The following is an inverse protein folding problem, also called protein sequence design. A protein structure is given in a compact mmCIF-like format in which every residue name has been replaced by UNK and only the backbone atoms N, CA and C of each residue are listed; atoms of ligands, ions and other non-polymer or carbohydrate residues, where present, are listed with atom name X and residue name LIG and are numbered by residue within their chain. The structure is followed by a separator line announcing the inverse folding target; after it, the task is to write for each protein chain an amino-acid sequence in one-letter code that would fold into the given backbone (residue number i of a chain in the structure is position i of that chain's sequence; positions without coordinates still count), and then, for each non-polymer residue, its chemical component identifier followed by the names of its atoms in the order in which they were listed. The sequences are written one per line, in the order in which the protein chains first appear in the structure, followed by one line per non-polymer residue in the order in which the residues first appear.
data_IF_256679701453
#
_entry.id   IF_256679701453
#
_cell.length_a   1.000
_cell.length_b   1.000
_cell.length_c   1.000
_cell.angle_alpha   90.00
_cell.angle_beta   90.00
_cell.angle_gamma   90.00
#
_symmetry.space_group_name_H-M   'P 1'
#
loop_
_entity.id
_entity.type
_entity.pdbx_description
1 polymer ?
#
# COMPACT_ATOMS: atom_id res chain seq x y z
N UNK A 1 10.87 12.12 4.82
CA UNK A 1 9.89 12.55 3.54
C UNK A 1 11.00 11.54 2.13
N UNK A 2 10.47 10.71 1.81
CA UNK A 2 10.81 9.42 1.04
C UNK A 2 9.28 9.38 0.10
N UNK A 3 9.06 10.30 -0.80
CA UNK A 3 8.35 10.06 -2.12
C UNK A 3 9.10 9.22 -3.12
N UNK A 4 8.91 7.96 -3.06
CA UNK A 4 9.12 6.60 -3.99
C UNK A 4 8.58 6.85 -5.09
N UNK A 5 9.15 8.21 -6.23
CA UNK A 5 8.52 8.47 -7.48
C UNK A 5 8.87 7.60 -8.59
N UNK A 6 8.12 6.60 -8.60
CA UNK A 6 8.09 5.43 -9.61
C UNK A 6 7.21 6.43 -11.04
N UNK A 7 9.01 6.77 -11.68
CA UNK A 7 8.73 7.08 -13.47
C UNK A 7 8.35 6.04 -14.07
N UNK A 8 7.20 6.52 -14.65
CA UNK A 8 6.50 5.86 -15.82
C UNK A 8 7.24 5.23 -16.87
N UNK A 9 8.35 5.59 -17.01
CA UNK A 9 9.23 5.45 -18.05
C UNK A 9 10.11 4.44 -18.10
N UNK A 10 10.33 4.26 -16.82
CA UNK A 10 11.11 2.59 -16.57
C UNK A 10 10.86 1.63 -16.77
N UNK A 11 9.19 1.68 -17.12
CA UNK A 11 8.58 0.34 -17.01
C UNK A 11 8.23 -0.30 -18.53
N UNK A 12 8.98 0.51 -19.31
CA UNK A 12 8.56 0.33 -21.16
C UNK A 12 9.82 -0.53 -22.27
N UNK A 13 10.87 -0.39 -21.04
CA UNK A 13 12.27 -0.86 -22.28
C UNK A 13 12.03 -2.36 -22.05
N UNK A 14 12.34 -3.28 -23.11
CA UNK A 14 13.20 -4.41 -22.96
C UNK A 14 14.33 -4.77 -22.05
N UNK A 15 13.81 -5.38 -21.12
CA UNK A 15 14.96 -5.92 -20.27
C UNK A 15 16.61 -6.35 -20.75
N UNK A 16 17.98 -5.98 -20.57
CA UNK A 16 18.80 -6.74 -20.80
C UNK A 16 20.23 -5.63 -21.16
N UNK A 17 19.78 -4.38 -21.00
CA UNK A 17 20.46 -3.51 -20.73
C UNK A 17 20.89 -2.01 -20.44
N UNK A 18 21.00 -2.34 -18.95
CA UNK A 18 21.36 -1.00 -18.34
C UNK A 18 22.92 -0.19 -18.91
N UNK A 19 22.69 0.41 -19.54
CA UNK A 19 24.09 1.42 -20.36
C UNK A 19 24.56 0.45 -21.05
N UNK A 20 24.31 0.04 -21.63
CA UNK A 20 24.82 -1.33 -22.97
C UNK A 20 25.52 -2.08 -22.44
N UNK A 21 26.20 -2.72 -21.09
CA UNK A 21 26.60 -3.53 -20.78
C UNK A 21 26.02 -4.94 -20.45
N UNK A 22 26.17 -6.22 -21.02
CA UNK A 22 25.61 -7.19 -20.88
C UNK A 22 25.92 -8.03 -19.45
N UNK A 23 25.08 -7.58 -18.63
CA UNK A 23 25.47 -8.61 -17.01
C UNK A 23 25.26 -9.71 -17.12
N UNK A 24 26.37 -10.28 -16.32
CA UNK A 24 26.26 -11.94 -15.78
C UNK A 24 25.29 -11.86 -15.12
N UNK A 25 24.75 -13.20 -14.50
CA UNK A 25 23.47 -13.14 -13.65
C UNK A 25 23.99 -12.81 -12.85
N UNK A 26 22.95 -11.98 -12.01
CA UNK A 26 23.30 -11.74 -10.50
C UNK A 26 22.67 -12.63 -9.72
N UNK A 27 22.71 -13.08 -8.65
CA UNK A 27 22.59 -14.11 -7.74
C UNK A 27 22.46 -13.72 -6.28
N UNK A 28 20.98 -13.94 -5.76
CA UNK A 28 20.37 -13.68 -4.85
C UNK A 28 19.98 -14.45 -3.85
N UNK A 29 20.92 -14.67 -2.51
CA UNK A 29 21.28 -15.47 -1.65
C UNK A 29 19.95 -15.28 -0.45
N UNK A 30 19.48 -15.88 -0.06
CA UNK A 30 18.72 -15.90 1.14
C UNK A 30 19.32 -16.33 2.36
N UNK A 31 19.75 -15.46 3.56
CA UNK A 31 19.91 -16.08 4.47
C UNK A 31 19.70 -15.91 5.85
N UNK A 32 19.19 -16.63 6.82
CA UNK A 32 18.48 -16.35 8.17
C UNK A 32 19.11 -16.38 9.40
N UNK A 33 18.99 -16.45 10.57
CA UNK A 33 19.18 -16.17 11.48
C UNK A 33 20.64 -16.98 12.19
N UNK A 34 20.15 -18.67 11.33
CA UNK A 34 21.29 -19.81 11.35
C UNK A 34 22.38 -19.37 10.75
N UNK A 35 22.42 -18.60 10.08
CA UNK A 35 23.95 -18.60 9.23
C UNK A 35 24.18 -19.08 8.28
N UNK A 36 25.56 -19.35 8.28
CA UNK A 36 26.34 -19.80 7.50
C UNK A 36 25.80 -21.49 7.03
N UNK A 37 25.36 -22.11 9.02
CA UNK A 37 24.90 -23.47 8.81
C UNK A 37 24.04 -23.90 8.44
N UNK A 38 22.53 -23.06 8.51
CA UNK A 38 21.16 -22.92 7.62
C UNK A 38 20.94 -22.80 6.75
N UNK A 39 22.44 -22.55 6.05
CA UNK A 39 22.33 -22.31 4.18
C UNK A 39 22.43 -23.87 3.70
N UNK A 40 21.40 -24.21 2.23
CA UNK A 40 21.62 -24.90 1.10
C UNK A 40 23.02 -25.29 0.69
N UNK A 41 23.20 -26.62 0.32
CA UNK A 41 24.40 -27.07 -0.23
C UNK A 41 24.60 -25.78 -1.40
N UNK A 42 23.31 -25.62 -2.49
CA UNK A 42 23.26 -24.66 -3.38
C UNK A 42 23.64 -22.92 -3.11
N UNK A 43 23.34 -22.58 -1.96
CA UNK A 43 23.47 -21.37 -1.27
C UNK A 43 24.79 -20.94 -1.09
N UNK A 44 25.44 -21.99 -0.37
CA UNK A 44 26.72 -22.14 -0.09
C UNK A 44 27.98 -22.18 -1.45
N UNK A 45 27.37 -23.05 -2.55
CA UNK A 45 28.27 -22.66 -3.58
C UNK A 45 28.52 -21.36 -3.97
N UNK A 46 27.09 -20.94 -3.96
CA UNK A 46 26.91 -19.61 -5.02
C UNK A 46 27.59 -18.49 -4.46
N UNK A 47 27.67 -18.55 -2.71
CA UNK A 47 28.34 -17.80 -1.92
C UNK A 47 30.01 -17.87 -2.17
N UNK A 48 30.26 -19.54 -2.22
CA UNK A 48 31.83 -19.48 -2.75
C UNK A 48 32.47 -19.02 -3.96
N UNK A 49 31.41 -19.04 -4.66
CA UNK A 49 32.22 -18.72 -5.93
C UNK A 49 31.94 -17.15 -6.30
N UNK A 50 31.37 -16.33 -5.55
CA UNK A 50 31.48 -15.05 -5.79
C UNK A 50 32.59 -14.77 -5.74
N UNK A 51 32.53 -13.49 -6.69
CA UNK A 51 33.91 -12.34 -7.00
C UNK A 51 33.95 -12.19 -6.30
N UNK A 52 32.18 -10.96 -5.73
CA UNK A 52 31.60 -10.02 -4.98
C UNK A 52 30.18 -9.93 -4.47
N UNK A 53 30.48 -10.19 -3.09
CA UNK A 53 29.52 -10.07 -1.68
C UNK A 53 28.81 -8.97 -1.32
N UNK A 54 27.82 -8.74 -1.84
CA UNK A 54 26.95 -7.39 -1.58
C UNK A 54 26.23 -7.83 -0.51
N UNK A 55 25.49 -7.08 0.52
CA UNK A 55 24.77 -7.46 1.66
C UNK A 55 24.89 -6.28 2.84
N UNK A 56 23.24 -6.13 3.90
CA UNK A 56 23.74 -5.15 4.95
C UNK A 56 24.57 -6.29 5.85
N UNK A 57 25.46 -5.32 6.70
CA UNK A 57 26.12 -5.73 7.38
C UNK A 57 25.95 -6.87 7.85
N UNK A 58 24.68 -7.12 9.00
CA UNK A 58 24.74 -8.28 9.15
C UNK A 58 24.22 -9.36 8.39
N UNK A 59 23.88 -9.81 7.44
CA UNK A 59 24.32 -10.79 6.47
C UNK A 59 25.68 -10.94 6.09
N UNK A 60 26.66 -10.29 6.11
CA UNK A 60 28.00 -10.14 5.69
C UNK A 60 28.50 -10.88 6.76
N UNK A 61 27.94 -10.50 8.56
CA UNK A 61 28.83 -11.17 9.31
C UNK A 61 28.63 -12.58 9.20
N UNK A 62 27.40 -12.71 9.16
CA UNK A 62 26.98 -14.65 8.83
C UNK A 62 27.62 -15.10 7.92
N UNK A 63 28.57 -14.80 6.68
CA UNK A 63 29.21 -15.46 5.77
C UNK A 63 30.99 -15.56 6.65
N UNK A 64 31.45 -16.73 6.72
CA UNK A 64 32.54 -16.71 7.42
C UNK A 64 33.44 -16.00 6.48
N UNK A 65 35.01 -15.40 7.38
CA UNK A 65 35.41 -15.33 7.03
C UNK A 65 36.45 -15.62 5.99
N UNK A 66 36.86 -16.83 6.57
CA UNK A 66 37.51 -17.51 5.04
C UNK A 66 36.92 -17.69 3.69
N UNK A 67 35.36 -17.77 3.43
CA UNK A 67 35.56 -17.83 2.39
C UNK A 67 35.38 -16.55 1.40
N UNK A 68 35.88 -16.71 0.39
CA UNK A 68 36.27 -15.53 -0.68
C UNK A 68 35.28 -14.44 -1.34
N UNK A 69 35.63 -13.42 -1.85
CA UNK A 69 34.95 -12.59 -2.74
C UNK A 69 34.83 -11.44 -1.91
N UNK A 70 34.88 -9.87 -2.58
CA UNK A 70 34.79 -8.47 -1.79
C UNK A 70 33.65 -8.57 -1.29
N UNK A 71 34.21 -7.96 0.22
CA UNK A 71 32.40 -7.46 0.69
C UNK A 71 31.99 -6.51 0.38
N UNK A 72 30.69 -5.74 0.10
CA UNK A 72 30.11 -4.50 -0.08
C UNK A 72 28.94 -4.34 0.65
N UNK A 73 29.02 -3.44 1.61
CA UNK A 73 28.00 -3.03 2.40
C UNK A 73 26.87 -2.53 1.28
N UNK A 74 25.49 -2.99 1.03
CA UNK A 74 24.26 -2.17 0.63
C UNK A 74 24.50 -0.82 0.59
N UNK A 75 24.27 0.00 0.07
CA UNK A 75 24.23 1.64 -0.12
C UNK A 75 22.74 2.14 0.67
N UNK A 76 23.11 3.28 0.88
CA UNK A 76 22.15 3.48 1.92
C UNK A 76 22.09 4.92 1.43
N UNK A 77 21.20 5.75 0.88
CA UNK A 77 19.95 5.21 0.90
C UNK A 77 19.95 3.79 -0.83
N UNK A 78 19.03 3.37 -0.56
CA UNK A 78 19.52 1.46 -1.60
C UNK A 78 19.26 1.94 -3.21
N UNK A 79 18.57 3.40 -3.12
CA UNK A 79 18.37 3.81 -4.36
C UNK A 79 19.36 5.92 -4.85
N UNK A 80 19.49 5.87 -5.49
CA UNK A 80 19.92 4.98 -6.83
C UNK A 80 21.25 4.33 -6.56
N UNK A 81 21.72 3.81 -5.22
CA UNK A 81 23.22 3.27 -5.29
C UNK A 81 23.06 2.18 -5.66
N UNK A 82 22.09 1.35 -5.53
CA UNK A 82 22.26 -0.16 -6.34
C UNK A 82 22.55 -0.20 -7.52
N UNK A 83 21.66 0.46 -7.99
CA UNK A 83 22.19 0.53 -9.82
C UNK A 83 23.22 0.73 -9.83
N UNK A 84 24.27 1.90 -9.57
CA UNK A 84 24.87 2.26 -9.49
C UNK A 84 26.26 0.55 -9.25
N UNK A 85 25.65 0.00 -7.88
CA UNK A 85 26.84 -0.84 -7.46
C UNK A 85 26.27 -2.17 -8.28
N UNK A 86 25.79 -2.45 -9.03
CA UNK A 86 25.36 -3.69 -9.90
C UNK A 86 25.96 -3.27 -10.89
N UNK A 87 25.76 -1.96 -11.80
CA UNK A 87 26.88 -1.53 -12.98
C UNK A 87 28.28 -1.99 -12.41
N UNK A 88 28.45 -1.40 -11.52
CA UNK A 88 30.33 -1.35 -11.31
C UNK A 88 30.69 -2.68 -11.40
N UNK A 89 29.96 -3.80 -10.78
CA UNK A 89 30.32 -5.29 -10.52
C UNK A 89 29.55 -6.15 -11.48
N UNK A 90 29.24 -5.93 -12.72
CA UNK A 90 29.06 -7.05 -14.19
C UNK A 90 29.99 -7.62 -13.95
N UNK A 91 30.73 -7.82 -13.82
CA UNK A 91 32.09 -8.88 -14.86
C UNK A 91 32.38 -10.28 -13.86
N UNK A 92 32.56 -10.09 -12.25
CA UNK A 92 32.74 -10.65 -11.42
C UNK A 92 31.21 -11.60 -11.48
N UNK A 93 31.78 -12.77 -10.12
CA UNK A 93 30.08 -13.37 -9.68
C UNK A 93 29.71 -13.02 -8.93
N UNK A 94 28.27 -11.80 -9.16
CA UNK A 94 28.24 -10.79 -8.17
C UNK A 94 26.65 -11.63 -7.27
N UNK A 95 27.02 -11.81 -6.03
CA UNK A 95 25.91 -12.39 -5.18
C UNK A 95 25.45 -11.61 -4.31
N UNK A 96 24.48 -10.91 -4.06
CA UNK A 96 23.55 -10.36 -3.44
C UNK A 96 22.84 -11.07 -1.91
N UNK A 97 23.49 -10.83 -0.76
CA UNK A 97 22.74 -11.45 0.52
C UNK A 97 21.32 -10.78 0.87
N UNK A 98 20.30 -11.76 0.94
CA UNK A 98 19.27 -11.21 1.51
C UNK A 98 18.73 -11.66 2.83
N UNK A 99 17.76 -11.08 3.72
CA UNK A 99 17.08 -11.85 5.02
C UNK A 99 15.91 -12.58 4.29
N UNK A 100 16.33 -13.78 5.20
CA UNK A 100 15.11 -14.73 4.77
C UNK A 100 15.02 -15.29 2.86
N UNK A 101 13.77 -15.34 3.10
CA UNK A 101 13.06 -14.84 1.33
C UNK A 101 13.25 -14.13 0.46
N UNK A 102 14.57 -13.65 -0.70
CA UNK A 102 14.14 -12.52 -0.94
C UNK A 102 13.78 -11.78 -1.74
N UNK A 103 12.53 -12.78 -2.10
CA UNK A 103 10.80 -12.41 -2.95
C UNK A 103 10.24 -11.77 -1.75
N UNK A 104 10.41 -11.70 -0.86
CA UNK A 104 9.23 -11.76 0.28
C UNK A 104 9.59 -10.48 1.23
N UNK A 105 9.45 -9.23 0.54
CA UNK A 105 9.51 -7.85 1.14
C UNK A 105 11.06 -7.79 0.98
N UNK A 106 11.79 -8.26 0.26
CA UNK A 106 13.27 -8.27 0.25
C UNK A 106 14.00 -7.80 -1.18
N UNK A 107 15.13 -7.63 -0.89
CA UNK A 107 16.21 -6.72 -2.14
C UNK A 107 15.80 -7.83 -3.42
N UNK A 108 15.90 -9.30 -3.19
CA UNK A 108 15.43 -9.73 -4.66
C UNK A 108 14.33 -8.93 -5.55
N UNK A 109 13.24 -9.14 -5.16
CA UNK A 109 12.19 -8.00 -5.60
C UNK A 109 12.29 -7.34 -6.61
N UNK A 110 13.52 -6.06 -5.71
CA UNK A 110 13.64 -5.02 -5.96
C UNK A 110 14.78 -5.12 -7.21
N UNK A 111 15.97 -6.14 -7.21
CA UNK A 111 16.52 -6.48 -8.19
C UNK A 111 15.94 -7.02 -9.74
N UNK A 112 14.79 -8.07 -9.56
CA UNK A 112 14.09 -8.20 -10.47
C UNK A 112 13.66 -7.03 -11.01
N UNK A 113 13.30 -6.30 -10.46
CA UNK A 113 12.42 -5.33 -11.22
C UNK A 113 13.37 -4.20 -11.83
N UNK A 114 14.88 -4.12 -11.27
CA UNK A 114 15.59 -3.20 -11.65
C UNK A 114 16.50 -4.15 -13.17
N UNK A 115 16.49 -5.04 -12.99
CA UNK A 115 17.32 -6.02 -14.16
C UNK A 115 16.25 -6.96 -15.18
N UNK A 116 15.51 -7.41 -14.64
CA UNK A 116 14.31 -7.87 -15.32
C UNK A 116 15.01 -9.64 -14.84
N UNK A 117 13.47 -10.57 -14.82
CA UNK A 117 13.71 -11.66 -14.01
C UNK A 117 15.16 -13.03 -14.72
N UNK A 118 14.61 -12.73 -16.03
CA UNK A 118 16.19 -13.75 -16.64
C UNK A 118 17.27 -13.06 -16.22
N UNK A 119 17.85 -12.24 -15.23
CA UNK A 119 19.21 -11.61 -15.31
C UNK A 119 19.61 -11.88 -13.21
N UNK A 120 17.87 -12.15 -13.19
CA UNK A 120 18.51 -12.89 -11.25
C UNK A 120 18.06 -14.10 -11.41
N UNK A 121 19.24 -14.94 -10.75
CA UNK A 121 19.00 -16.10 -10.02
C UNK A 121 18.27 -15.69 -8.52
N UNK A 122 17.47 -16.50 -8.09
CA UNK A 122 17.05 -16.47 -6.39
C UNK A 122 17.52 -17.94 -6.04
N UNK A 123 17.85 -17.86 -4.76
CA UNK A 123 18.34 -18.80 -3.87
C UNK A 123 17.57 -18.62 -2.77
N UNK A 124 16.35 -18.75 -2.29
CA UNK A 124 15.56 -18.54 -1.08
C UNK A 124 16.06 -19.35 -0.23
N UNK A 125 15.96 -18.51 1.75
CA UNK A 125 15.64 -19.21 2.95
C UNK A 125 14.41 -19.46 3.16
N UNK A 126 13.83 -20.20 4.33
CA UNK A 126 12.97 -19.67 4.97
C UNK A 126 12.51 -18.29 5.46
N UNK A 127 11.46 -17.65 5.30
CA UNK A 127 11.36 -16.34 5.26
C UNK A 127 10.52 -15.94 6.84
N UNK A 128 11.45 -15.33 7.88
CA UNK A 128 10.46 -14.97 9.19
C UNK A 128 8.94 -15.09 9.14
N UNK A 129 8.62 -14.68 8.52
CA UNK A 129 7.01 -15.08 8.94
C UNK A 129 6.58 -16.25 8.34
N UNK A 130 7.12 -16.93 7.23
CA UNK A 130 7.09 -18.68 7.50
C UNK A 130 7.91 -19.37 8.93
N UNK A 131 8.71 -19.20 9.70
CA UNK A 131 9.11 -19.38 11.07
C UNK A 131 8.39 -19.21 11.74
N UNK A 132 7.77 -17.71 11.53
CA UNK A 132 7.13 -17.12 12.70
C UNK A 132 5.43 -17.99 12.66
N UNK A 133 5.19 -18.75 11.42
CA UNK A 133 3.95 -19.02 11.34
C UNK A 133 4.07 -20.55 11.82
N UNK A 134 5.32 -21.10 11.68
CA UNK A 134 5.35 -22.59 12.07
C UNK A 134 5.75 -22.70 13.64
N UNK A 135 6.32 -21.69 14.72
CA UNK A 135 6.27 -21.36 15.92
C UNK A 135 4.77 -21.11 16.58
N UNK A 136 3.76 -20.61 15.99
CA UNK A 136 2.55 -20.04 16.53
C UNK A 136 1.55 -21.14 15.82
N UNK A 137 1.70 -22.35 15.45
CA UNK A 137 1.10 -23.24 14.28
C UNK A 137 -0.12 -22.34 13.36
N UNK A 138 0.28 -21.86 13.18
CA UNK A 138 -0.73 -20.67 12.06
C UNK A 138 -0.43 -21.18 10.89
N UNK A 139 -1.58 -21.71 10.03
CA UNK A 139 -1.44 -21.86 8.19
C UNK A 139 -1.26 -20.38 7.78
N UNK A 140 -0.68 -20.25 6.89
CA UNK A 140 -0.01 -18.91 6.29
C UNK A 140 -1.18 -18.87 5.34
N UNK A 141 -2.18 -19.70 4.62
CA UNK A 141 -2.92 -19.24 3.89
C UNK A 141 -4.13 -18.51 4.86
N UNK A 142 -4.41 -18.77 6.17
CA UNK A 142 -5.34 -18.15 6.44
C UNK A 142 -4.59 -16.43 8.12
N UNK A 143 -3.36 -16.16 7.17
CA UNK A 143 -2.84 -14.73 8.32
C UNK A 143 -2.82 -13.59 7.05
N UNK A 144 -2.86 -13.08 7.23
CA UNK A 144 -2.44 -11.59 6.43
C UNK A 144 -0.94 -11.24 7.21
N UNK A 145 -0.35 -10.29 6.22
CA UNK A 145 0.98 -9.99 6.37
C UNK A 145 1.17 -8.98 6.12
N UNK A 146 2.31 -7.86 6.84
CA UNK A 146 2.30 -6.71 6.85
C UNK A 146 4.01 -6.40 6.74
N UNK A 147 4.56 -5.65 5.81
CA UNK A 147 5.75 -5.21 6.49
C UNK A 147 5.77 -3.81 6.88
N UNK A 148 6.11 -3.59 8.17
CA UNK A 148 6.15 -2.13 8.84
C UNK A 148 7.60 -1.62 8.93
N UNK A 149 8.61 -2.28 8.38
CA UNK A 149 9.71 -1.78 7.97
C UNK A 149 10.05 -0.85 7.29
N UNK A 150 10.73 0.67 7.84
CA UNK A 150 10.65 1.46 7.39
C UNK A 150 9.54 2.07 6.90
N UNK A 151 8.11 1.88 7.16
CA UNK A 151 6.73 1.94 6.70
C UNK A 151 5.74 2.24 7.57
N UNK A 152 4.81 3.34 7.58
CA UNK A 152 3.69 3.43 8.69
C UNK A 152 3.08 2.38 9.35
N UNK A 153 3.07 2.65 10.60
CA UNK A 153 2.12 1.20 11.48
C UNK A 153 0.49 1.88 10.95
N UNK A 154 0.15 2.67 10.78
CA UNK A 154 -1.37 2.75 9.97
C UNK A 154 -1.59 1.65 9.46
N UNK A 155 -0.33 0.98 8.15
CA UNK A 155 -0.75 -0.22 7.68
C UNK A 155 -1.47 -1.22 8.32
N UNK A 156 -1.30 -1.11 9.64
CA UNK A 156 -2.20 -2.25 10.15
C UNK A 156 -3.55 -2.16 9.88
N UNK A 157 -4.61 -1.08 10.16
CA UNK A 157 -5.38 -0.62 10.38
C UNK A 157 -6.62 -1.88 9.81
N UNK A 158 -6.18 -1.41 8.09
CA UNK A 158 -7.17 -2.60 7.22
C UNK A 158 -7.30 -3.78 7.47
N UNK A 159 -6.19 -4.63 8.44
CA UNK A 159 -6.12 -6.04 8.46
C UNK A 159 -6.70 -6.22 9.97
N UNK A 160 -6.81 -5.30 10.98
CA UNK A 160 -7.50 -5.39 12.33
C UNK A 160 -9.00 -5.63 11.66
N UNK A 161 -9.32 -7.56 11.56
CA UNK A 161 -10.95 -7.38 11.59
C UNK A 161 -10.93 -8.63 12.67
N UNK A 162 -11.93 -8.60 13.50
CA UNK A 162 -12.21 -10.09 14.24
C UNK A 162 -11.68 -10.96 14.23
N UNK A 163 -10.86 -11.61 14.84
CA UNK A 163 -10.35 -13.14 14.46
C UNK A 163 -9.41 -13.55 13.91
N UNK A 164 -9.11 -12.35 13.14
CA UNK A 164 -7.96 -12.19 11.74
C UNK A 164 -6.44 -12.73 12.30
N UNK A 165 -5.66 -12.80 12.37
CA UNK A 165 -4.39 -13.25 12.67
C UNK A 165 -3.27 -12.88 11.57
N UNK A 166 -2.42 -11.80 12.14
CA UNK A 166 -1.74 -10.62 11.44
C UNK A 166 -0.63 -10.91 11.89
N UNK A 167 0.63 -11.10 10.96
CA UNK A 167 2.19 -10.81 10.96
C UNK A 167 2.55 -9.50 10.86
N UNK A 168 2.92 -8.92 11.93
CA UNK A 168 3.67 -7.49 11.24
C UNK A 168 5.35 -7.68 11.07
N UNK A 169 6.01 -7.55 10.04
CA UNK A 169 7.57 -7.76 9.83
C UNK A 169 7.88 -6.22 10.34
N UNK A 170 8.76 -6.33 11.58
CA UNK A 170 8.82 -5.08 12.37
C UNK A 170 10.74 -4.89 12.32
N UNK A 171 11.42 -3.63 12.59
CA UNK A 171 12.72 -3.44 12.49
C UNK A 171 13.22 -3.81 13.88
N UNK A 172 12.31 -3.93 14.91
CA UNK A 172 12.63 -3.73 16.11
C UNK A 172 11.63 -4.22 16.72
N UNK A 173 12.18 -4.77 18.36
CA UNK A 173 10.80 -5.58 19.21
C UNK A 173 10.13 -4.53 19.75
N UNK A 174 10.15 -3.35 19.95
CA UNK A 174 9.78 -2.09 20.61
C UNK A 174 8.45 -1.57 19.85
N UNK A 175 8.83 -2.02 18.33
CA UNK A 175 7.24 -1.48 17.75
C UNK A 175 6.37 -2.56 18.22
N UNK A 176 6.23 -3.30 19.28
CA UNK A 176 5.16 -4.12 19.62
C UNK A 176 4.66 -3.10 20.54
N UNK A 177 5.39 -1.94 20.95
CA UNK A 177 4.51 -1.07 22.26
C UNK A 177 3.73 -0.33 21.67
N UNK A 178 3.98 -0.46 19.89
CA UNK A 178 3.65 1.61 19.13
C UNK A 178 2.40 0.12 18.61
N UNK A 179 2.34 -1.08 18.47
CA UNK A 179 1.19 -1.68 18.13
C UNK A 179 0.38 -1.88 18.93
N UNK A 180 0.29 -2.21 19.78
CA UNK A 180 -0.71 -2.38 20.97
C UNK A 180 -1.46 -1.53 21.73
N UNK A 181 -0.41 0.39 21.09
CA UNK A 181 -1.58 1.40 21.47
C UNK A 181 -2.21 2.23 20.52
N UNK A 182 -1.81 1.46 18.74
CA UNK A 182 -2.40 1.69 17.71
C UNK A 182 -4.14 0.40 18.21
N UNK A 183 -3.84 -0.65 18.28
CA UNK A 183 -5.04 -2.02 18.88
C UNK A 183 -5.32 -1.35 19.82
N UNK A 184 -5.14 -1.04 21.05
CA UNK A 184 -6.07 -0.20 21.88
C UNK A 184 -6.59 1.31 21.33
N UNK A 185 -6.58 2.03 20.66
CA UNK A 185 -6.82 3.14 19.75
C UNK A 185 -7.90 2.74 19.06
N UNK A 186 -7.92 1.79 18.53
CA UNK A 186 -9.09 0.65 17.50
C UNK A 186 -9.87 0.01 18.17
N UNK A 187 -10.24 -0.15 19.20
CA UNK A 187 -10.74 -1.32 19.88
C UNK A 187 -10.82 -2.52 19.78
N UNK A 188 -9.16 -2.50 19.70
CA UNK A 188 -8.75 -4.30 19.82
C UNK A 188 -7.63 -4.35 21.01
N UNK A 189 -7.95 -3.71 22.23
CA UNK A 189 -6.83 -3.73 22.77
C UNK A 189 -6.63 -4.98 23.73
N UNK A 190 -7.63 -5.88 23.54
CA UNK A 190 -7.85 -7.29 24.19
C UNK A 190 -7.04 -8.01 22.91
N UNK A 191 -6.76 -8.12 22.12
CA UNK A 191 -5.64 -8.63 21.27
C UNK A 191 -5.29 -9.12 21.60
N UNK A 192 -4.41 -10.56 21.52
CA UNK A 192 -2.95 -11.63 22.05
C UNK A 192 -1.74 -10.70 21.17
N UNK A 193 -0.82 -10.52 21.61
CA UNK A 193 0.45 -9.53 20.65
C UNK A 193 1.65 -10.35 21.39
N UNK A 194 2.37 -11.04 20.51
CA UNK A 194 3.68 -11.99 20.46
C UNK A 194 4.21 -11.37 19.50
N UNK A 195 5.52 -11.50 20.40
CA UNK A 195 7.05 -11.20 19.83
C UNK A 195 7.70 -12.45 18.92
N UNK A 196 8.27 -12.42 18.32
CA UNK A 196 9.12 -13.28 17.93
C UNK A 196 10.14 -12.68 17.22
N UNK A 197 11.43 -13.13 17.78
CA UNK A 197 13.02 -12.17 17.40
C UNK A 197 13.59 -13.31 16.90
N UNK A 198 14.74 -13.06 16.24
CA UNK A 198 16.06 -14.16 15.96
C UNK A 198 15.45 -15.67 15.56
N UNK A 199 14.62 -15.39 14.65
CA UNK A 199 14.05 -17.10 14.08
C UNK A 199 15.06 -17.83 13.58
N UNK A 200 14.70 -19.03 14.28
CA UNK A 200 15.53 -19.95 13.36
C UNK A 200 17.08 -19.70 13.93
N UNK A 201 17.46 -18.85 14.74
CA UNK A 201 18.87 -18.83 15.29
C UNK A 201 19.01 -19.23 16.63
N UNK A 202 20.24 -18.79 17.16
CA UNK A 202 20.62 -19.71 18.70
C UNK A 202 19.97 -18.79 19.97
N UNK A 203 19.30 -17.52 19.21
CA UNK A 203 19.12 -16.18 19.93
C UNK A 203 17.25 -16.04 20.01
N UNK A 204 16.80 -17.35 19.25
CA UNK A 204 15.43 -17.17 18.78
C UNK A 204 14.37 -16.81 20.18
N UNK A 205 13.54 -15.61 20.35
CA UNK A 205 12.58 -15.71 20.74
C UNK A 205 11.24 -15.83 20.74
N UNK A 206 10.24 -16.30 21.35
CA UNK A 206 8.81 -16.11 21.26
C UNK A 206 8.39 -15.59 22.83
N UNK A 207 7.69 -14.67 22.60
CA UNK A 207 7.13 -14.12 24.01
C UNK A 207 6.12 -13.40 23.78
N UNK A 208 5.21 -13.37 24.86
CA UNK A 208 4.13 -12.06 24.75
C UNK A 208 4.57 -10.65 24.94
N UNK A 209 4.10 -9.97 23.88
CA UNK A 209 4.94 -8.54 23.50
C UNK A 209 4.64 -7.79 25.33
N UNK A 210 5.47 -7.35 26.08
CA UNK A 210 5.95 -6.57 26.95
C UNK A 210 6.98 -7.03 27.72
N UNK A 211 7.61 -8.18 27.31
CA UNK A 211 9.03 -8.22 27.44
C UNK A 211 10.36 -7.66 27.17
N UNK A 212 11.42 -7.56 27.50
CA UNK A 212 12.65 -7.17 27.49
C UNK A 212 12.61 -7.05 25.68
N UNK A 213 13.28 -5.67 25.70
CA UNK A 213 13.55 -5.80 23.90
C UNK A 213 14.81 -6.63 23.48
N UNK A 214 14.36 -7.23 22.34
CA UNK A 214 15.54 -8.68 22.02
C UNK A 214 15.61 -8.17 20.41
N UNK A 215 16.80 -8.28 20.04
CA UNK A 215 17.46 -8.15 18.65
C UNK A 215 16.67 -7.15 17.77
N UNK A 216 17.43 -7.25 16.56
CA UNK A 216 16.68 -5.98 15.43
C UNK A 216 15.72 -6.49 14.35
N UNK A 217 15.44 -7.66 14.14
CA UNK A 217 14.43 -8.55 13.42
C UNK A 217 13.42 -8.98 14.14
N UNK A 218 12.18 -8.66 14.11
CA UNK A 218 11.16 -9.08 15.12
C UNK A 218 9.97 -9.38 13.96
N UNK A 219 8.79 -10.33 14.43
CA UNK A 219 7.52 -10.35 13.60
C UNK A 219 6.85 -9.83 15.16
N UNK A 220 5.98 -8.82 15.04
CA UNK A 220 4.86 -8.69 15.59
C UNK A 220 3.66 -9.50 15.44
N UNK A 221 3.10 -10.77 15.91
CA UNK A 221 2.14 -11.78 15.46
C UNK A 221 0.79 -11.51 16.71
N UNK A 222 -0.36 -11.20 16.14
CA UNK A 222 -1.50 -10.38 16.38
C UNK A 222 -2.73 -11.46 16.40
N UNK A 223 -3.16 -11.93 17.38
CA UNK A 223 -4.46 -12.60 17.15
C UNK A 223 -5.37 -11.58 17.29
N UNK A 224 -6.61 -10.89 16.08
CA UNK A 224 -7.11 -9.69 16.38
C UNK A 224 -8.61 -9.70 17.13
N UNK A 225 -8.84 -9.76 18.35
CA UNK A 225 -9.89 -9.21 19.50
C UNK A 225 -10.40 -8.51 19.41
N UNK A 226 -11.59 -7.98 19.02
CA UNK A 226 -12.37 -6.99 19.05
C UNK A 226 -12.70 -6.67 20.42
N UNK A 227 -12.77 -5.45 21.24
CA UNK A 227 -13.27 -5.00 22.19
C UNK A 227 -15.38 -5.01 22.62
N UNK A 228 -15.59 -5.34 23.66
CA UNK A 228 -16.83 -4.96 23.72
C UNK A 228 -17.17 -3.70 23.39
N UNK A 229 -18.37 -3.05 22.87
CA UNK A 229 -19.04 -2.29 22.18
C UNK A 229 -17.95 -1.39 21.00
N UNK A 230 -17.01 -1.97 20.58
CA UNK A 230 -16.27 -1.70 19.15
C UNK A 230 -16.84 -2.38 18.09
N UNK A 231 -16.65 -1.30 16.99
CA UNK A 231 -16.89 -1.14 15.62
C UNK A 231 -15.72 -1.57 14.61
N UNK A 232 -15.87 -3.23 13.92
CA UNK A 232 -15.16 -2.69 13.19
C UNK A 232 -15.20 -1.97 11.81
N UNK A 233 -13.77 -1.50 11.22
CA UNK A 233 -13.83 -0.77 10.14
C UNK A 233 -14.26 -1.93 8.74
N UNK A 234 -15.06 -2.01 8.42
CA UNK A 234 -14.96 -3.40 6.88
C UNK A 234 -13.50 -2.65 5.91
N UNK A 235 -13.36 -3.45 5.25
CA UNK A 235 -12.67 -3.39 4.10
C UNK A 235 -13.67 -3.14 2.27
N UNK A 236 -15.13 -3.25 3.15
CA UNK A 236 -16.14 -3.23 1.65
C UNK A 236 -16.32 -1.12 1.59
N UNK A 237 -16.26 -1.35 0.53
CA UNK A 237 -17.04 0.61 0.72
C UNK A 237 -18.12 0.83 1.13
N UNK A 238 -18.29 1.84 1.55
CA UNK A 238 -18.96 3.03 2.39
C UNK A 238 -18.77 2.68 4.31
N UNK A 239 -17.79 3.10 4.83
CA UNK A 239 -17.81 3.04 6.05
C UNK A 239 -18.38 4.27 6.27
N UNK A 240 -18.99 4.15 7.66
CA UNK A 240 -19.64 4.98 8.59
C UNK A 240 -19.09 6.18 8.46
N UNK A 241 -19.85 7.33 8.19
CA UNK A 241 -18.96 8.93 7.96
C UNK A 241 -18.53 9.58 9.61
N UNK A 242 -18.50 9.11 10.52
CA UNK A 242 -18.15 9.29 11.63
C UNK A 242 -16.48 8.77 11.93
N UNK A 243 -16.09 7.75 10.66
CA UNK A 243 -14.50 6.94 10.47
C UNK A 243 -13.88 8.26 9.99
N UNK A 244 -14.30 9.50 9.51
CA UNK A 244 -13.48 10.38 8.43
C UNK A 244 -14.08 11.91 9.66
N UNK A 245 -12.98 12.67 9.52
CA UNK A 245 -13.23 13.98 10.15
C UNK A 245 -13.44 14.85 9.49
N UNK A 246 -14.72 15.60 9.49
CA UNK A 246 -15.19 16.04 8.54
C UNK A 246 -15.16 17.80 7.99
N UNK A 247 -15.96 18.93 7.59
CA UNK A 247 -15.98 19.74 7.57
C UNK A 247 -17.32 20.44 7.30
N UNK A 248 -18.04 19.13 7.50
CA UNK A 248 -19.57 19.42 7.08
C UNK A 248 -19.60 19.02 5.43
N UNK A 249 -18.83 18.93 4.78
CA UNK A 249 -18.91 17.98 3.13
C UNK A 249 -18.37 16.84 2.91
N UNK A 250 -18.85 15.85 3.60
CA UNK A 250 -18.33 14.68 3.14
C UNK A 250 -19.56 13.68 2.27
N UNK A 251 -18.76 13.38 1.08
CA UNK A 251 -19.75 12.02 0.52
C UNK A 251 -20.47 11.35 0.94
N UNK A 252 -21.83 11.18 2.06
CA UNK A 252 -22.30 10.39 2.53
C UNK A 252 -22.03 8.75 2.17
N UNK A 253 -21.78 8.15 3.29
CA UNK A 253 -22.01 7.10 3.26
C UNK A 253 -22.86 5.56 1.84
N UNK A 254 -24.23 5.80 2.06
CA UNK A 254 -24.80 5.23 1.04
C UNK A 254 -24.22 5.63 -0.81
N UNK A 255 -23.68 7.09 -1.01
CA UNK A 255 -23.75 7.68 -2.56
C UNK A 255 -22.28 7.54 -2.90
N UNK A 256 -21.12 7.51 -1.41
CA UNK A 256 -19.94 6.90 -1.73
C UNK A 256 -19.97 5.65 -2.37
N UNK A 257 -20.46 4.64 -1.20
CA UNK A 257 -20.98 3.16 -1.73
C UNK A 257 -21.05 3.00 -3.28
N UNK A 258 -22.11 3.32 -3.48
CA UNK A 258 -22.59 3.63 -4.93
C UNK A 258 -21.48 4.57 -6.12
N UNK A 259 -20.55 5.47 -6.01
CA UNK A 259 -19.74 6.21 -6.70
C UNK A 259 -18.55 4.74 -6.65
N UNK A 260 -18.13 4.32 -5.72
CA UNK A 260 -17.05 3.19 -5.48
C UNK A 260 -17.45 2.01 -6.08
N UNK A 261 -18.76 1.37 -6.31
CA UNK A 261 -19.45 0.46 -6.75
C UNK A 261 -19.33 0.71 -8.35
N UNK A 262 -19.90 2.16 -8.74
CA UNK A 262 -19.52 2.75 -10.60
C UNK A 262 -17.74 2.56 -10.92
N UNK A 263 -17.23 3.04 -9.96
CA UNK A 263 -15.55 3.32 -10.15
C UNK A 263 -14.96 1.54 -10.20
N UNK A 264 -15.64 0.90 -9.46
CA UNK A 264 -15.24 -0.86 -9.78
C UNK A 264 -13.79 -0.65 -9.33
N UNK A 265 -13.13 -0.85 -8.60
CA UNK A 265 -11.51 -0.58 -8.07
C UNK A 265 -11.40 -2.16 -8.64
N UNK A 266 -9.81 -2.09 -9.29
CA UNK A 266 -9.29 -3.22 -9.14
C UNK A 266 -7.69 -3.28 -9.14
N UNK A 267 -7.12 -4.18 -8.47
CA UNK A 267 -5.76 -3.64 -8.02
C UNK A 267 -5.01 -3.54 -8.85
N UNK A 268 -4.08 -2.13 -8.07
CA UNK A 268 -3.18 -1.97 -9.42
C UNK A 268 -3.37 -0.84 -9.86
N UNK A 269 -4.89 -0.20 -9.74
CA UNK A 269 -5.22 1.06 -10.39
C UNK A 269 -5.02 2.19 -9.59
N UNK A 270 -4.94 3.47 -10.38
CA UNK A 270 -4.59 4.21 -10.00
C UNK A 270 -5.99 5.26 -10.00
N UNK A 271 -6.44 5.84 -8.95
CA UNK A 271 -7.46 6.97 -9.03
C UNK A 271 -7.24 8.56 -8.75
N UNK A 272 -7.85 9.42 -9.84
CA UNK A 272 -8.01 10.52 -9.47
C UNK A 272 -9.12 10.97 -8.51
N UNK A 273 -9.42 11.40 -7.41
CA UNK A 273 -10.25 12.17 -6.49
C UNK A 273 -10.09 13.31 -6.66
N UNK A 274 -10.84 14.26 -7.88
CA UNK A 274 -11.06 15.69 -7.79
C UNK A 274 -11.60 16.26 -7.21
N UNK A 275 -11.50 17.08 -6.38
CA UNK A 275 -12.55 17.83 -5.46
C UNK A 275 -12.15 17.09 -4.08
N UNK A 276 -11.46 16.60 -3.57
CA UNK A 276 -11.56 15.38 -2.64
C UNK A 276 -11.57 15.47 -1.35
N UNK A 277 -11.89 17.01 -0.90
CA UNK A 277 -13.04 17.47 -0.04
C UNK A 277 -12.01 16.54 1.44
N UNK A 278 -13.10 16.14 2.47
CA UNK A 278 -12.44 14.63 2.81
C UNK A 278 -11.61 14.02 2.67
N UNK A 279 -11.42 13.27 1.25
CA UNK A 279 -10.36 12.61 0.97
C UNK A 279 -11.87 11.05 0.81
N UNK A 280 -12.50 11.16 1.42
CA UNK A 280 -13.23 9.77 1.67
C UNK A 280 -13.22 8.91 0.00
N UNK A 281 -13.43 9.41 -0.80
CA UNK A 281 -13.65 8.25 -1.93
C UNK A 281 -12.19 7.53 -2.07
N UNK A 282 -11.15 8.47 -2.46
CA UNK A 282 -9.59 8.20 -2.73
C UNK A 282 -9.48 6.94 -1.13
N UNK A 283 -9.99 7.37 0.02
CA UNK A 283 -9.32 6.61 0.76
C UNK A 283 -9.67 5.49 0.71
N UNK A 284 -11.56 5.19 0.73
CA UNK A 284 -12.20 3.91 0.62
C UNK A 284 -11.84 2.90 -0.68
N UNK A 285 -11.47 3.58 -1.94
CA UNK A 285 -10.59 2.96 -2.53
C UNK A 285 -9.04 2.59 -2.37
N UNK A 286 -8.73 3.16 -2.10
CA UNK A 286 -7.25 2.63 -1.37
C UNK A 286 -7.31 1.43 -0.60
N UNK A 287 -8.51 1.23 0.64
CA UNK A 287 -8.83 0.46 1.18
C UNK A 287 -9.11 -0.85 0.85
N UNK A 288 -9.84 -0.78 -0.25
CA UNK A 288 -10.09 -2.02 -1.23
C UNK A 288 -9.22 -2.92 -1.16
N UNK A 289 -7.94 -2.91 -1.70
CA UNK A 289 -6.83 -3.40 -2.39
C UNK A 289 -5.29 -2.51 -1.71
N UNK A 290 -4.24 -3.38 -1.04
CA UNK A 290 -3.12 -2.77 -1.17
C UNK A 290 -2.49 -2.37 -1.87
N UNK A 291 -2.47 -2.69 -3.22
CA UNK A 291 -1.78 -2.08 -4.50
C UNK A 291 -2.65 -0.70 -5.37
N UNK A 292 -3.87 -0.30 -4.66
CA UNK A 292 -4.36 0.12 -4.98
C UNK A 292 -4.08 2.22 -5.12
N UNK A 293 -4.31 2.28 -5.37
CA UNK A 293 -3.28 4.04 -5.47
C UNK A 293 -4.23 5.02 -5.72
N UNK A 294 -4.69 6.21 -4.66
CA UNK A 294 -5.08 7.24 -5.38
C UNK A 294 -4.39 8.88 -5.36
N UNK A 295 -4.76 9.93 -6.14
CA UNK A 295 -4.37 11.36 -6.16
C UNK A 295 -5.65 12.25 -5.58
N UNK A 296 -5.76 12.51 -4.48
CA UNK A 296 -6.67 13.69 -4.24
C UNK A 296 -6.06 15.29 -4.27
N UNK A 297 -6.88 15.76 -5.39
CA UNK A 297 -7.00 17.02 -5.86
C UNK A 297 -7.73 17.97 -4.64
N UNK A 298 -6.96 19.01 -4.35
CA UNK A 298 -7.85 19.85 -3.09
C UNK A 298 -7.20 21.20 -3.11
N UNK A 299 -8.20 22.27 -3.19
CA UNK A 299 -7.23 23.45 -3.53
C UNK A 299 -6.97 23.93 -2.23
N UNK A 300 -8.09 23.64 -0.90
CA UNK A 300 -7.95 23.86 0.06
C UNK A 300 -7.14 23.38 1.37
N UNK A 301 -6.16 23.97 1.81
CA UNK A 301 -4.60 23.70 2.78
C UNK A 301 -5.62 22.53 3.95
N UNK A 302 -6.39 23.24 4.69
CA UNK A 302 -7.29 23.01 5.88
C UNK A 302 -8.04 21.44 5.37
N UNK A 303 -8.34 21.12 4.53
CA UNK A 303 -8.66 20.16 4.00
C UNK A 303 -7.70 19.24 3.30
N UNK A 304 -6.65 19.56 2.59
CA UNK A 304 -5.33 18.90 2.39
C UNK A 304 -4.84 18.20 3.60
N UNK A 305 -4.90 18.99 4.67
CA UNK A 305 -4.26 18.35 6.01
C UNK A 305 -5.05 17.29 6.72
N UNK A 306 -6.50 17.67 6.69
CA UNK A 306 -7.31 16.55 7.01
C UNK A 306 -7.66 15.09 6.10
N UNK A 307 -7.53 15.24 4.77
CA UNK A 307 -7.07 14.06 4.07
C UNK A 307 -6.25 13.51 4.42
N UNK A 308 -5.11 13.70 4.65
CA UNK A 308 -3.39 13.57 5.24
C UNK A 308 -4.03 12.75 6.75
N UNK A 309 -4.72 13.14 7.68
CA UNK A 309 -5.50 12.96 8.86
C UNK A 309 -6.09 11.43 8.99
N UNK A 310 -7.11 11.66 7.76
CA UNK A 310 -7.94 10.87 7.66
C UNK A 310 -7.20 9.36 6.53
N UNK A 311 -6.56 9.86 6.00
CA UNK A 311 -5.73 8.58 5.44
C UNK A 311 -4.97 7.84 6.16
N UNK A 312 -4.03 8.58 6.53
CA UNK A 312 -3.58 7.67 8.02
C UNK A 312 -4.52 7.03 9.34
N UNK A 313 -5.45 7.56 9.95
CA UNK A 313 -6.31 7.14 10.64
C UNK A 313 -6.81 6.00 9.95
N UNK A 314 -7.24 5.90 9.06
CA UNK A 314 -8.16 4.68 7.87
C UNK A 314 -6.95 3.93 7.25
N UNK A 315 -5.60 4.09 7.26
CA UNK A 315 -4.81 3.26 7.07
C UNK A 315 -4.22 2.85 5.71
N UNK A 316 -4.59 4.22 4.86
CA UNK A 316 -3.78 4.30 3.56
C UNK A 316 -3.12 5.56 3.56
N UNK A 317 -1.79 5.75 4.44
CA UNK A 317 -0.71 6.80 4.49
C UNK A 317 -0.15 7.30 3.17
N UNK A 318 -0.21 6.38 2.48
CA UNK A 318 -0.04 6.42 0.96
C UNK A 318 -0.68 6.99 0.01
N UNK A 319 -2.12 7.74 0.27
CA UNK A 319 -2.53 8.61 -0.15
C UNK A 319 -1.66 10.05 -0.38
N UNK A 320 -1.71 10.34 -1.89
CA UNK A 320 -0.40 11.66 -2.67
C UNK A 320 -1.51 12.69 -2.51
N UNK A 321 -1.57 13.90 -1.85
CA UNK A 321 -2.37 15.26 -2.00
C UNK A 321 -1.70 16.10 -2.50
N UNK A 322 -2.57 16.74 -3.59
CA UNK A 322 -1.68 17.35 -4.62
C UNK A 322 -2.77 18.81 -4.42
N UNK A 323 -2.08 19.62 -4.50
CA UNK A 323 -1.97 21.07 -3.99
C UNK A 323 -2.99 21.70 -5.40
N UNK A 324 -3.96 22.32 -5.36
CA UNK A 324 -4.56 23.27 -6.51
C UNK A 324 -5.99 22.79 -6.81
N UNK A 325 -6.53 23.49 -7.59
CA UNK A 325 -7.44 23.71 -8.70
C UNK A 325 -7.55 22.93 -9.45
N UNK A 326 -8.89 21.97 -10.18
CA UNK A 326 -8.59 21.39 -11.37
C UNK A 326 -9.36 22.31 -12.10
N UNK A 327 -9.02 22.39 -13.81
CA UNK A 327 -8.18 21.51 -14.20
C UNK A 327 -6.46 21.33 -14.16
N UNK A 328 -6.47 22.83 -13.81
CA UNK A 328 -4.86 23.16 -13.58
C UNK A 328 -4.11 21.93 -12.83
N UNK A 329 -4.63 21.95 -11.58
CA UNK A 329 -3.60 21.07 -10.72
C UNK A 329 -3.26 19.58 -11.07
N UNK A 330 -4.21 19.09 -12.01
CA UNK A 330 -4.34 17.86 -13.39
C UNK A 330 -2.93 17.39 -14.03
N UNK A 331 -2.45 18.92 -14.19
CA UNK A 331 -1.52 18.57 -15.35
C UNK A 331 0.03 17.77 -14.55
N UNK A 332 0.57 16.83 -15.19
CA UNK A 332 1.76 16.29 -15.06
C UNK A 332 1.77 15.33 -14.13
N UNK A 333 0.63 14.77 -13.89
CA UNK A 333 -0.12 13.60 -12.80
C UNK A 333 -0.24 12.42 -14.13
N UNK A 334 0.28 11.24 -12.98
CA UNK A 334 0.49 10.28 -13.77
C UNK A 334 -1.38 9.51 -14.31
N UNK A 335 -1.41 8.76 -15.66
CA UNK A 335 -2.43 8.78 -16.14
C UNK A 335 -3.15 8.02 -15.27
N UNK A 336 -4.86 8.14 -15.12
CA UNK A 336 -5.53 7.66 -14.40
C UNK A 336 -6.18 6.57 -14.74
N UNK A 337 -6.61 5.21 -14.13
CA UNK A 337 -6.85 4.42 -14.28
C UNK A 337 -9.02 4.24 -14.19
N UNK A 338 -9.28 5.53 -13.36
CA UNK A 338 -10.14 5.96 -13.11
C UNK A 338 -10.34 7.49 -12.50
N UNK A 339 -11.57 7.83 -12.25
CA UNK A 339 -11.59 9.64 -11.86
C UNK A 339 -12.70 9.53 -11.35
N UNK A 340 -12.98 10.41 -10.13
CA UNK A 340 -14.00 10.66 -9.24
C UNK A 340 -13.91 12.11 -9.18
N UNK A 341 -14.70 12.78 -9.73
CA UNK A 341 -15.21 14.58 -9.76
C UNK A 341 -16.24 14.45 -8.11
N UNK A 342 -15.47 14.83 -7.28
CA UNK A 342 -16.87 14.98 -6.04
C UNK A 342 -17.15 16.52 -5.71
N UNK A 343 -16.43 17.63 -6.47
CA UNK A 343 -16.42 19.23 -6.84
C UNK A 343 -16.05 19.83 -8.37
N UNK A 344 -16.18 20.27 -8.27
CA UNK A 344 -15.88 21.01 -9.47
C UNK A 344 -16.03 20.95 -11.26
N UNK A 345 -17.62 19.83 -11.02
CA UNK A 345 -18.00 19.61 -12.23
C UNK A 345 -18.74 21.08 -13.32
N UNK A 346 -19.12 22.12 -12.70
CA UNK A 346 -19.34 23.16 -13.56
C UNK A 346 -18.42 24.20 -13.85
N UNK A 347 -17.31 23.88 -13.12
CA UNK A 347 -16.19 24.30 -13.32
C UNK A 347 -15.47 24.28 -14.93
N UNK A 348 -15.63 25.15 -16.06
CA UNK A 348 -14.92 24.92 -17.02
C UNK A 348 -13.81 24.56 -17.49
N UNK A 349 -13.67 23.28 -18.39
CA UNK A 349 -12.37 22.73 -18.21
C UNK A 349 -12.01 20.87 -17.49
N UNK A 350 -12.88 21.14 -16.17
CA UNK A 350 -12.26 20.22 -15.57
C UNK A 350 -13.20 18.77 -15.80
N UNK A 351 -14.21 18.44 -16.38
CA UNK A 351 -14.86 17.13 -17.12
C UNK A 351 -14.09 16.57 -18.22
N UNK A 352 -12.97 17.77 -19.07
CA UNK A 352 -12.49 17.65 -20.65
C UNK A 352 -10.85 17.33 -20.02
N UNK A 353 -10.47 17.70 -19.31
CA UNK A 353 -9.43 17.43 -18.49
C UNK A 353 -8.87 15.70 -18.06
N UNK A 354 -9.84 15.46 -17.43
CA UNK A 354 -10.33 14.08 -16.42
C UNK A 354 -10.26 13.37 -17.71
N UNK A 355 -11.27 13.52 -18.53
CA UNK A 355 -11.49 12.45 -19.24
C UNK A 355 -10.16 12.26 -20.62
N UNK A 356 -10.00 13.16 -20.87
CA UNK A 356 -8.37 13.28 -22.15
C UNK A 356 -7.50 12.86 -21.22
N UNK A 357 -7.38 12.73 -19.73
CA UNK A 357 -6.05 12.12 -18.76
C UNK A 357 -6.94 10.31 -19.07
N UNK A 358 -7.52 10.40 -18.78
CA UNK A 358 -8.28 9.11 -18.24
C UNK A 358 -7.67 7.63 -19.58
N UNK A 359 -7.38 6.74 -18.93
CA UNK A 359 -6.59 5.49 -19.63
C UNK A 359 -7.74 4.92 -20.55
N UNK A 360 -7.28 4.54 -21.50
CA UNK A 360 -8.15 3.55 -22.47
C UNK A 360 -9.03 2.32 -21.75
N UNK A 361 -10.42 2.14 -21.64
CA UNK A 361 -11.31 1.19 -20.56
C UNK A 361 -11.27 1.74 -19.20
N UNK A 362 -10.59 2.75 -18.89
CA UNK A 362 -10.92 3.44 -17.35
C UNK A 362 -12.62 4.04 -17.69
N UNK A 363 -12.85 4.77 -16.13
CA UNK A 363 -13.84 4.77 -16.02
C UNK A 363 -13.73 6.31 -14.78
N UNK A 364 -15.47 6.66 -15.34
CA UNK A 364 -15.14 8.24 -14.91
C UNK A 364 -17.07 8.34 -14.48
N UNK A 365 -16.38 8.96 -12.79
CA UNK A 365 -17.70 9.17 -12.34
C UNK A 365 -17.92 10.64 -11.24
N UNK A 366 -18.72 10.73 -11.98
CA UNK A 366 -18.93 12.25 -10.79
C UNK A 366 -20.23 12.66 -10.17
N UNK A 367 -20.43 13.20 -9.23
CA UNK A 367 -21.73 13.23 -8.93
C UNK A 367 -21.84 15.05 -8.82
N UNK A 368 -23.26 15.51 -8.50
CA UNK A 368 -23.65 16.59 -8.57
C UNK A 368 -24.76 16.77 -7.76
N UNK A 369 -25.28 17.60 -6.69
CA UNK A 369 -26.46 17.98 -5.66
C UNK A 369 -27.33 19.46 -6.51
N UNK A 370 -26.58 20.42 -6.85
CA UNK A 370 -27.06 21.18 -7.50
C UNK A 370 -27.77 21.61 -8.85
N UNK A 371 -28.59 21.88 -9.32
CA UNK A 371 -29.20 21.99 -10.45
C UNK A 371 -28.29 22.24 -11.74
N UNK A 372 -27.29 23.00 -11.39
CA UNK A 372 -26.50 23.87 -12.73
C UNK A 372 -25.61 22.34 -12.44
N UNK A 373 -25.31 21.61 -11.29
CA UNK A 373 -24.28 20.60 -11.84
C UNK A 373 -24.88 19.24 -12.35
N UNK A 374 -26.25 19.02 -11.80
CA UNK A 374 -27.16 18.46 -12.84
C UNK A 374 -27.43 18.38 -14.38
N UNK A 375 -27.19 19.33 -14.67
CA UNK A 375 -27.28 20.44 -15.88
C UNK A 375 -26.18 20.12 -16.60
N UNK A 376 -25.01 20.26 -15.88
CA UNK A 376 -23.55 20.37 -17.03
C UNK A 376 -23.29 18.53 -16.66
N UNK A 377 -24.24 17.53 -15.72
CA UNK A 377 -24.31 16.30 -16.01
C UNK A 377 -24.55 15.53 -16.89
N UNK A 378 -26.06 16.03 -17.65
CA UNK A 378 -26.63 15.80 -18.41
C UNK A 378 -26.32 16.30 -19.91
N UNK A 379 -25.57 17.32 -19.68
CA UNK A 379 -24.61 17.48 -21.24
C UNK A 379 -23.51 16.68 -21.47
N UNK A 380 -22.81 15.74 -20.42
CA UNK A 380 -21.32 15.59 -21.01
C UNK A 380 -21.97 13.86 -20.87
N UNK A 381 -23.54 13.83 -20.13
CA UNK A 381 -24.05 12.31 -20.68
C UNK A 381 -24.49 12.49 -22.55
N UNK A 382 -24.75 13.63 -22.36
CA UNK A 382 -24.93 13.91 -24.23
C UNK A 382 -24.20 13.46 -24.97
N UNK A 383 -22.95 14.06 -24.76
CA UNK A 383 -21.76 13.81 -25.99
C UNK A 383 -21.02 12.39 -25.41
N UNK A 384 -21.09 11.73 -24.39
CA UNK A 384 -20.08 11.37 -24.17
C UNK A 384 -20.32 9.12 -23.61
N UNK A 385 -22.19 9.49 -23.47
CA UNK A 385 -22.97 8.61 -23.43
C UNK A 385 -22.92 8.26 -21.59
N UNK A 386 -22.78 7.22 -21.22
CA UNK A 386 -22.70 6.20 -20.38
C UNK A 386 -23.98 6.73 -19.31
N UNK A 387 -24.34 6.22 -17.75
CA UNK A 387 -25.37 6.17 -16.98
C UNK A 387 -25.63 7.65 -16.49
N UNK A 388 -26.57 7.80 -16.28
CA UNK A 388 -27.38 9.12 -14.98
C UNK A 388 -28.09 8.32 -14.19
N UNK A 389 -27.69 8.34 -13.16
CA UNK A 389 -28.54 7.78 -12.06
C UNK A 389 -28.77 8.76 -11.07
N UNK A 390 -30.12 9.18 -10.64
CA UNK A 390 -30.73 10.13 -9.33
C UNK A 390 -30.78 9.31 -8.16
N UNK A 391 -29.94 9.71 -7.16
CA UNK A 391 -30.01 8.72 -5.88
C UNK A 391 -30.90 9.56 -5.02
N UNK A 392 -31.94 9.18 -4.13
CA UNK A 392 -32.38 9.27 -2.91
C UNK A 392 -32.17 8.86 -1.76
N UNK A 393 -31.69 9.44 -0.64
CA UNK A 393 -31.45 8.64 0.74
C UNK A 393 -32.49 9.47 1.53
N UNK A 394 -33.32 9.04 2.17
CA UNK A 394 -34.21 8.93 3.96
C UNK A 394 -33.86 8.17 4.65
N UNK A 395 -33.95 9.52 5.92
CA UNK A 395 -33.40 8.00 7.20
C UNK A 395 -34.62 8.71 8.18
N UNK A 396 -35.18 7.48 8.82
CA UNK A 396 -35.84 7.96 9.45
C UNK A 396 -35.49 8.91 11.49
N UNK A 397 -36.37 9.58 11.38
CA UNK A 397 -35.57 10.81 12.38
C UNK A 397 -36.74 10.53 13.07
N UNK A 398 -36.23 11.74 14.52
CA UNK A 398 -37.15 11.84 15.47
C UNK A 398 -38.25 12.96 15.27
N UNK A 399 -39.85 13.44 15.26
CA UNK A 399 -40.34 14.45 14.99
C UNK A 399 -41.47 14.32 16.57
N UNK A 400 -41.07 14.97 17.55
CA UNK A 400 -41.35 15.39 18.62
C UNK A 400 -41.54 13.78 19.68
N UNK A 401 -42.59 12.89 19.43
CA UNK A 401 -42.86 11.61 20.36
C UNK A 401 -42.85 10.56 19.20
N UNK A 402 -42.45 11.06 17.96
CA UNK A 402 -43.14 10.24 16.56
C UNK A 402 -41.51 10.42 15.93
N UNK A 403 -41.80 9.19 14.79
CA UNK A 403 -40.67 9.18 13.80
C UNK A 403 -40.94 9.62 12.84
N UNK A 404 -40.41 9.96 11.57
CA UNK A 404 -40.74 10.50 9.99
C UNK A 404 -39.27 10.36 9.42
N UNK A 405 -39.73 9.99 8.13
CA UNK A 405 -38.78 10.12 6.97
C UNK A 405 -38.04 11.50 7.15
N UNK A 406 -36.92 11.68 6.99
CA UNK A 406 -35.86 12.92 6.35
C UNK A 406 -35.00 12.83 5.17
N UNK A 407 -35.84 13.49 4.27
CA UNK A 407 -35.20 13.06 2.82
C UNK A 407 -33.70 14.13 2.97
N UNK A 408 -32.25 13.73 2.52
CA UNK A 408 -31.26 14.02 2.23
C UNK A 408 -31.06 14.65 0.95
N UNK A 409 -30.47 15.67 0.50
CA UNK A 409 -30.53 16.05 -0.80
C UNK A 409 -29.99 15.09 -1.78
N UNK A 410 -30.84 14.30 -2.42
CA UNK A 410 -30.76 14.00 -3.73
C UNK A 410 -29.73 14.25 -4.53
N UNK A 411 -28.92 13.11 -4.86
CA UNK A 411 -27.75 13.39 -5.82
C UNK A 411 -27.83 12.90 -6.92
N UNK A 412 -27.39 13.29 -8.15
CA UNK A 412 -27.32 12.65 -9.74
C UNK A 412 -25.57 12.44 -10.08
N UNK A 413 -25.78 10.67 -10.21
CA UNK A 413 -24.42 10.32 -10.44
C UNK A 413 -24.29 9.79 -12.11
N UNK A 414 -23.32 10.58 -12.69
CA UNK A 414 -23.23 10.12 -14.07
C UNK A 414 -21.86 9.10 -13.56
N UNK A 415 -21.68 8.23 -15.07
CA UNK A 415 -20.50 7.26 -14.54
C UNK A 415 -20.75 6.55 -15.97
N UNK A 416 -19.33 6.63 -16.34
CA UNK A 416 -19.35 6.55 -18.10
C UNK A 416 -17.69 6.22 -17.92
N UNK A 417 -17.61 5.10 -19.56
CA UNK A 417 -16.07 3.94 -19.43
C UNK A 417 -15.86 4.50 -20.65
N UNK A 418 -14.51 4.77 -20.72
CA UNK A 418 -14.07 5.19 -21.89
C UNK A 418 -13.27 3.97 -22.50
N UNK A 419 -13.79 3.92 -23.99
CA UNK A 419 -13.68 2.83 -24.75
C UNK A 419 -12.42 2.63 -25.43
N UNK A 420 -12.18 1.09 -25.24
CA UNK A 420 -10.81 0.81 -25.97
C UNK A 420 -10.71 1.19 -27.47
N UNK A 421 -9.57 1.65 -27.70
CA UNK A 421 -9.63 1.99 -29.49
C UNK A 421 -9.79 0.60 -30.17
#
# INVERSE_FOLDING_TARGET
MFLGSRSPAILSQPCGRLYGVRFKTVTVVGIGADGWAGLSPRSKAAIEQAGVLVGGPRQLALVPQAVPGRRIPLPSPLQPGLSELVAAHAGPALVVLASGDPMFYGIGATLVRLLGAAQVTVLPHPSSVSLAAARLGWPLDDVDVVSLVGRPRELLHPLLQPGRRVLALTAETTAAVDVRALLAARGFGGSQVTVLADLGGAQEVVEPAGGQPHGRLAVVAIECRLDAGAGPLSRVPGLPDEAFEPDGQITKREIRALALAALAPVPGQLLWDVGAGSGSVGIEWMRVHPASRAIAVEPRADRRERIARNAAALGVPGLVVVSGAAPEALAGLPQPDAVFIGGGVTTGGVVAACWDALAPGGRLVANAVTLEGQAALADWRHRLGGTLTRIGVERADALGSFTTWRPALPVVQWSVRRENP
#
